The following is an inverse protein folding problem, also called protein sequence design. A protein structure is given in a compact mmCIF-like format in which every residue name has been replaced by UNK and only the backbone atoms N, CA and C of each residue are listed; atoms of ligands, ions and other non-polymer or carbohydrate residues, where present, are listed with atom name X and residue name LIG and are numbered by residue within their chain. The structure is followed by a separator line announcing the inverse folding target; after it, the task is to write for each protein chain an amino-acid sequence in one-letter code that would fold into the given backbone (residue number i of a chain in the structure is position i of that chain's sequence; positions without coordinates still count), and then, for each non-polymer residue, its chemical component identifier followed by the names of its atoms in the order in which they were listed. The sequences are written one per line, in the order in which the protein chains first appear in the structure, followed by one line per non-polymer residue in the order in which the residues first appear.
data_IF_948725862575
#
_entry.id   IF_948725862575
#
_cell.length_a   1.000
_cell.length_b   1.000
_cell.length_c   1.000
_cell.angle_alpha   90.00
_cell.angle_beta   90.00
_cell.angle_gamma   90.00
#
_symmetry.space_group_name_H-M   'P 1'
#
loop_
_entity.id
_entity.type
_entity.pdbx_description
1 polymer ?
#
# COMPACT_ATOMS: atom_id res chain seq x y z
N UNK A 1 12.91 29.56 44.81
CA UNK A 1 13.50 29.21 43.38
C UNK A 1 13.37 27.49 43.57
N UNK A 2 13.62 26.70 44.66
CA UNK A 2 13.74 25.50 44.65
C UNK A 2 12.12 24.96 44.37
N UNK A 3 10.78 25.51 44.78
CA UNK A 3 9.66 25.19 44.32
C UNK A 3 9.47 25.07 42.59
N UNK A 4 9.98 26.35 42.37
CA UNK A 4 9.58 26.47 40.93
C UNK A 4 10.60 25.50 40.00
N UNK A 5 11.92 25.38 40.21
CA UNK A 5 12.30 23.88 39.73
C UNK A 5 12.07 22.73 40.13
N UNK A 6 11.30 22.49 41.05
CA UNK A 6 10.55 20.72 41.03
C UNK A 6 9.49 21.26 40.16
N UNK A 7 8.18 22.38 40.09
CA UNK A 7 7.37 22.24 39.22
C UNK A 7 7.42 22.28 37.81
N UNK A 8 8.82 22.93 37.30
CA UNK A 8 9.13 22.58 36.12
C UNK A 8 9.83 21.50 35.63
N UNK A 9 10.48 20.58 36.69
CA UNK A 9 10.67 19.22 35.82
C UNK A 9 9.72 18.21 36.33
N UNK A 10 8.81 18.18 37.16
CA UNK A 10 7.18 17.33 36.68
C UNK A 10 6.35 18.42 35.57
N UNK A 11 6.52 19.08 35.58
CA UNK A 11 5.97 19.16 33.92
C UNK A 11 6.70 18.48 33.14
N UNK A 12 7.97 18.87 32.62
CA UNK A 12 8.68 18.24 31.86
C UNK A 12 8.46 16.67 31.92
N UNK A 13 8.44 15.89 33.23
CA UNK A 13 8.45 14.93 32.85
C UNK A 13 6.93 14.04 32.57
N UNK A 14 5.87 14.83 33.15
CA UNK A 14 4.80 14.83 32.87
C UNK A 14 4.13 14.90 31.16
N UNK A 15 4.78 15.94 30.57
CA UNK A 15 4.65 16.40 28.89
C UNK A 15 5.70 14.94 28.39
N UNK A 16 6.63 14.75 29.27
CA UNK A 16 7.32 13.48 28.17
C UNK A 16 6.46 12.21 27.92
N UNK A 17 6.38 12.16 29.50
CA UNK A 17 5.26 10.61 29.20
C UNK A 17 4.05 10.70 28.60
N UNK A 18 3.28 12.00 28.41
CA UNK A 18 2.24 12.24 27.98
C UNK A 18 2.65 11.92 25.87
N UNK A 19 3.80 12.60 25.55
CA UNK A 19 4.29 12.39 24.18
C UNK A 19 4.39 10.97 24.32
N UNK A 20 4.99 9.96 24.91
CA UNK A 20 5.06 8.50 24.68
C UNK A 20 4.19 7.96 24.66
N UNK A 21 2.88 8.61 25.41
CA UNK A 21 2.03 7.32 25.36
C UNK A 21 1.18 7.87 24.28
N UNK A 22 1.12 9.10 23.54
CA UNK A 22 0.26 9.68 22.35
C UNK A 22 1.38 9.23 20.98
N UNK A 23 2.11 8.91 21.38
CA UNK A 23 3.46 8.33 20.01
C UNK A 23 3.10 6.91 19.89
N UNK A 24 3.17 6.61 20.63
CA UNK A 24 2.63 4.69 21.21
C UNK A 24 0.79 4.58 20.70
N UNK A 25 0.17 5.38 21.05
CA UNK A 25 -0.91 5.58 20.70
C UNK A 25 -1.74 5.42 19.42
N UNK A 26 -0.41 6.42 18.51
CA UNK A 26 -0.61 6.76 17.37
C UNK A 26 -0.31 5.91 16.17
N UNK A 27 1.59 5.06 16.70
CA UNK A 27 1.19 3.96 15.84
C UNK A 27 0.86 2.70 16.32
N UNK A 28 -0.28 2.94 17.25
CA UNK A 28 -0.63 1.42 17.77
C UNK A 28 -2.36 1.44 16.82
N UNK A 29 -2.73 2.86 16.77
CA UNK A 29 -3.92 2.90 15.97
C UNK A 29 -3.23 3.03 14.46
N UNK A 30 -2.25 3.55 13.99
CA UNK A 30 -1.85 3.11 12.87
C UNK A 30 -1.56 1.46 12.28
N UNK A 31 -0.93 0.94 13.36
CA UNK A 31 -1.06 -0.97 12.90
C UNK A 31 -2.11 -1.33 13.13
N UNK A 32 -3.38 -0.99 13.74
CA UNK A 32 -4.66 -1.89 14.21
C UNK A 32 -5.70 -1.94 12.56
N UNK A 33 -5.37 -0.47 12.19
CA UNK A 33 -6.17 -0.37 10.45
C UNK A 33 -5.49 -1.01 9.61
N UNK A 34 -4.15 -1.24 9.61
CA UNK A 34 -3.14 -1.62 8.37
C UNK A 34 -3.16 -3.61 7.98
N UNK A 35 -2.43 -4.24 7.43
CA UNK A 35 -2.38 -5.68 7.49
C UNK A 35 -1.78 -5.80 8.61
N UNK A 36 -1.63 -7.59 9.19
CA UNK A 36 -0.95 -8.07 10.12
C UNK A 36 0.31 -8.67 9.58
N UNK A 37 0.12 -9.53 8.78
CA UNK A 37 1.17 -10.10 7.82
C UNK A 37 0.84 -10.01 6.43
N UNK A 38 1.82 -9.82 6.20
CA UNK A 38 2.62 -10.04 4.21
C UNK A 38 3.42 -11.06 4.48
N UNK A 39 2.76 -12.00 3.30
CA UNK A 39 3.89 -12.88 2.44
C UNK A 39 4.09 -12.51 1.33
N UNK A 40 5.29 -12.93 0.98
CA UNK A 40 6.21 -12.13 -0.21
C UNK A 40 6.99 -13.10 -0.89
N UNK A 41 6.83 -13.24 -2.32
CA UNK A 41 7.55 -14.49 -3.25
C UNK A 41 6.86 -16.11 -2.88
N UNK A 42 5.60 -15.52 -3.38
CA UNK A 42 4.82 -16.48 -3.29
C UNK A 42 3.60 -16.71 -5.02
N UNK A 43 3.37 -17.39 -5.44
CA UNK A 43 2.86 -17.32 -6.46
C UNK A 43 0.79 -17.15 -6.33
N UNK A 44 0.39 -16.97 -8.03
CA UNK A 44 -0.97 -16.49 -7.67
C UNK A 44 -1.77 -17.50 -7.33
N UNK A 45 -1.65 -18.83 -7.39
CA UNK A 45 -1.92 -20.29 -6.48
C UNK A 45 -1.95 -20.33 -5.06
N UNK A 46 -0.94 -19.49 -4.49
CA UNK A 46 -0.49 -19.75 -3.19
C UNK A 46 -1.61 -18.44 -2.77
N UNK A 47 -1.74 -17.40 -3.45
CA UNK A 47 -2.56 -16.05 -3.00
C UNK A 47 -3.74 -16.71 -2.73
N UNK A 48 -4.00 -18.06 -3.80
CA UNK A 48 -5.89 -18.48 -3.87
C UNK A 48 -5.78 -19.13 -2.55
N UNK A 49 -4.73 -19.57 -2.16
CA UNK A 49 -4.88 -20.84 -1.15
C UNK A 49 -5.00 -20.19 -0.12
N UNK A 50 -4.37 -19.27 0.12
CA UNK A 50 -4.52 -18.14 1.59
C UNK A 50 -6.03 -17.83 1.90
N UNK A 51 -6.47 -17.23 0.47
CA UNK A 51 -7.53 -16.79 0.53
C UNK A 51 -8.63 -17.83 0.81
N UNK A 52 -8.73 -19.42 1.13
CA UNK A 52 -9.69 -20.38 1.01
C UNK A 52 -9.19 -21.11 2.41
N UNK A 53 -7.79 -20.16 3.23
CA UNK A 53 -8.03 -20.55 4.98
C UNK A 53 -9.10 -19.54 6.08
N UNK A 54 -9.40 -21.00 6.56
CA UNK A 54 -9.92 -19.80 7.89
C UNK A 54 -9.08 -19.09 9.50
N UNK A 55 -8.20 -19.15 8.85
CA UNK A 55 -7.69 -18.34 9.53
C UNK A 55 -7.33 -16.58 9.31
N UNK A 56 -7.81 -16.02 7.85
CA UNK A 56 -8.36 -15.01 7.60
C UNK A 56 -9.15 -14.39 7.24
N UNK A 57 -9.73 -13.39 7.85
CA UNK A 57 -10.33 -12.54 7.66
C UNK A 57 -10.84 -11.75 6.32
N UNK A 58 -9.54 -11.67 5.61
CA UNK A 58 -8.96 -10.72 4.56
C UNK A 58 -8.05 -11.14 4.40
N UNK A 59 -7.65 -11.44 3.00
CA UNK A 59 -6.60 -11.29 2.03
C UNK A 59 -6.29 -10.88 0.73
N UNK A 60 -5.77 -10.04 0.42
CA UNK A 60 -5.06 -8.75 -0.67
C UNK A 60 -4.23 -9.29 -1.36
N UNK A 61 -4.51 -9.85 -2.92
CA UNK A 61 -3.27 -9.91 -3.81
C UNK A 61 -2.78 -8.68 -4.14
N UNK A 62 -1.45 -8.52 -4.40
CA UNK A 62 -0.42 -7.25 -4.88
C UNK A 62 0.45 -7.65 -5.55
N UNK A 63 1.11 -7.09 -6.38
CA UNK A 63 2.51 -7.27 -7.27
C UNK A 63 3.05 -5.66 -7.42
N UNK A 64 4.28 -5.86 -7.30
CA UNK A 64 5.13 -4.37 -7.74
C UNK A 64 5.59 -5.17 -8.85
N UNK A 65 5.57 -4.31 -10.18
CA UNK A 65 5.60 -4.57 -10.88
C UNK A 65 7.61 -3.48 -11.40
N UNK A 66 7.58 -2.47 -11.15
CA UNK A 66 8.84 -2.01 -11.38
C UNK A 66 8.63 -0.61 -10.67
N UNK A 67 9.92 -0.12 -9.93
CA UNK A 67 9.92 1.25 -9.69
C UNK A 67 10.79 2.10 -10.55
N UNK A 68 10.66 2.50 -11.12
CA UNK A 68 11.75 3.39 -12.57
C UNK A 68 11.36 4.98 -12.42
N UNK A 69 12.46 5.91 -12.81
CA UNK A 69 12.45 7.01 -13.16
C UNK A 69 11.77 7.15 -14.27
N UNK A 70 10.75 8.33 -14.51
CA UNK A 70 10.11 9.03 -15.72
C UNK A 70 10.76 9.92 -16.22
N UNK A 71 10.70 10.29 -17.78
CA UNK A 71 11.25 11.53 -18.11
C UNK A 71 10.46 12.38 -18.08
N UNK A 72 9.44 12.46 -17.32
CA UNK A 72 9.44 13.79 -16.59
C UNK A 72 9.25 14.64 -15.38
N UNK A 73 10.97 13.26 -15.10
CA UNK A 73 11.08 13.38 -13.69
C UNK A 73 10.42 13.04 -12.23
N UNK A 74 10.03 12.36 -12.21
CA UNK A 74 8.98 11.39 -11.00
C UNK A 74 9.80 10.21 -11.50
N UNK A 75 9.67 9.32 -9.59
CA UNK A 75 9.64 8.18 -9.64
C UNK A 75 8.43 7.62 -9.43
N UNK A 76 8.43 7.02 -10.74
CA UNK A 76 7.12 5.69 -10.84
C UNK A 76 7.15 4.30 -10.22
N UNK A 77 6.03 4.28 -9.23
CA UNK A 77 6.15 2.97 -8.65
C UNK A 77 4.76 2.44 -9.87
N UNK A 78 5.01 1.20 -10.31
CA UNK A 78 4.18 0.50 -11.14
C UNK A 78 3.77 -0.83 -10.86
N UNK A 79 2.27 -1.13 -10.32
CA UNK A 79 1.97 -1.68 -9.08
C UNK A 79 0.20 -2.18 -9.76
N UNK A 80 0.42 -3.63 -9.45
CA UNK A 80 -0.77 -4.25 -9.53
C UNK A 80 -1.50 -4.77 -8.32
N UNK A 81 -2.57 -4.33 -7.79
CA UNK A 81 -3.31 -4.91 -6.85
C UNK A 81 -4.98 -5.00 -6.44
N UNK A 82 -5.69 -6.11 -6.25
CA UNK A 82 -7.04 -6.06 -6.18
C UNK A 82 -7.82 -5.38 -4.80
N UNK A 83 -9.26 -5.53 -4.69
CA UNK A 83 -9.91 -4.76 -3.88
C UNK A 83 -9.81 -4.66 -2.59
N UNK A 84 -9.31 -5.86 -2.30
CA UNK A 84 -9.13 -6.23 -1.23
C UNK A 84 -7.55 -5.85 -0.07
N UNK A 85 -7.09 -6.03 -1.21
CA UNK A 85 -5.67 -4.94 -0.79
C UNK A 85 -5.22 -3.52 -0.81
N UNK A 86 -6.39 -3.17 -1.66
CA UNK A 86 -6.73 -1.82 -1.77
C UNK A 86 -7.85 -1.52 -0.27
N UNK A 87 -8.81 -1.83 0.35
CA UNK A 87 -9.41 -1.75 1.54
C UNK A 87 -7.98 -2.18 2.72
N UNK A 88 -6.82 -2.93 2.83
CA UNK A 88 -6.10 -3.37 3.85
C UNK A 88 -5.27 -2.29 3.92
N UNK A 89 -5.11 -2.11 2.66
CA UNK A 89 -3.63 -0.95 2.56
C UNK A 89 -4.07 0.34 2.49
N UNK A 90 -5.64 0.64 2.65
CA UNK A 90 -5.91 2.23 2.72
C UNK A 90 -5.31 3.40 3.15
N UNK A 91 -4.69 3.31 3.93
CA UNK A 91 -3.46 4.25 5.02
C UNK A 91 -2.30 4.55 3.51
N UNK A 92 -1.75 3.61 3.15
CA UNK A 92 -0.97 3.79 1.88
C UNK A 92 -1.07 4.03 0.58
N UNK A 93 -2.14 3.78 0.20
CA UNK A 93 -2.99 3.79 -1.03
C UNK A 93 -4.38 4.16 -0.70
N UNK A 94 -5.19 4.81 -1.13
CA UNK A 94 -6.96 4.75 -1.60
C UNK A 94 -7.50 5.64 -2.75
N UNK A 95 -8.14 4.70 -3.05
CA UNK A 95 -9.07 5.06 -4.58
C UNK A 95 -10.16 5.97 -4.07
N UNK A 96 -9.90 7.25 -4.33
CA UNK A 96 -10.45 8.81 -4.07
C UNK A 96 -12.11 8.29 -5.47
N UNK A 97 -11.85 8.22 -6.12
CA UNK A 97 -12.92 8.15 -7.56
C UNK A 97 -12.59 7.38 -8.91
N UNK A 98 -13.47 6.83 -9.14
CA UNK A 98 -13.89 5.79 -10.18
C UNK A 98 -13.40 4.13 -9.94
N UNK A 99 -12.92 3.65 -10.86
CA UNK A 99 -12.51 1.86 -10.33
C UNK A 99 -10.87 1.96 -10.67
N UNK A 100 -11.04 0.51 -10.26
CA UNK A 100 -9.36 0.04 -10.48
C UNK A 100 -8.96 -0.50 -12.25
N UNK A 101 -7.82 -0.43 -12.48
CA UNK A 101 -7.66 -0.80 -13.80
C UNK A 101 -8.06 -2.17 -14.19
N UNK A 102 -9.11 -3.19 -14.97
CA UNK A 102 -9.31 -4.12 -15.77
C UNK A 102 -8.76 -4.67 -17.24
N UNK A 103 -8.26 -3.61 -17.89
CA UNK A 103 -7.56 -3.84 -19.28
C UNK A 103 -6.12 -3.14 -19.42
N UNK A 104 -5.79 -3.45 -20.36
CA UNK A 104 -4.33 -3.61 -20.72
C UNK A 104 -3.73 -2.15 -20.82
N UNK A 105 -4.71 -0.97 -21.05
CA UNK A 105 -4.20 -0.24 -21.54
C UNK A 105 -4.81 1.18 -20.66
N UNK A 106 -5.30 0.62 -18.94
CA UNK A 106 -5.82 1.50 -18.61
C UNK A 106 -5.67 1.51 -16.99
N UNK A 107 -5.39 2.55 -16.41
CA UNK A 107 -4.57 2.89 -15.56
C UNK A 107 -5.47 3.75 -14.69
N UNK A 108 -4.98 3.38 -13.18
CA UNK A 108 -5.18 4.14 -11.91
C UNK A 108 -4.24 5.01 -11.37
N UNK A 109 -4.36 5.95 -11.30
CA UNK A 109 -2.83 7.27 -11.07
C UNK A 109 -3.49 7.98 -9.83
N UNK A 110 -2.34 8.64 -9.28
CA UNK A 110 -2.33 9.20 -7.97
C UNK A 110 -2.51 10.87 -8.35
N UNK A 111 -3.57 11.58 -7.32
CA UNK A 111 -4.16 12.73 -7.25
C UNK A 111 -2.73 13.63 -7.67
N UNK A 112 -1.31 13.66 -7.19
CA UNK A 112 -0.05 13.98 -7.15
C UNK A 112 0.26 13.73 -8.75
N UNK A 113 0.26 12.29 -9.19
CA UNK A 113 0.57 12.51 -10.44
C UNK A 113 -0.12 13.57 -11.45
N UNK A 114 -1.66 13.37 -11.63
CA UNK A 114 -2.99 14.39 -12.45
C UNK A 114 -2.07 15.54 -12.09
N UNK A 115 -1.62 16.22 -11.01
CA UNK A 115 -1.89 17.86 -11.24
C UNK A 115 -0.26 18.21 -11.39
N UNK A 116 0.76 17.39 -11.36
CA UNK A 116 2.01 17.43 -11.93
C UNK A 116 2.73 17.24 -12.70
N UNK A 117 2.23 16.07 -13.44
CA UNK A 117 2.56 15.73 -15.17
C UNK A 117 1.02 15.04 -15.88
N UNK A 118 0.45 15.18 -15.16
CA UNK A 118 -1.13 14.75 -16.04
C UNK A 118 -2.15 15.54 -16.92
N UNK A 119 -1.66 17.01 -16.77
CA UNK A 119 -1.88 17.85 -17.75
C UNK A 119 -3.57 18.07 -17.19
N UNK A 120 -3.58 17.63 -16.43
CA UNK A 120 -5.28 17.96 -15.83
C UNK A 120 -6.36 16.46 -16.05
N UNK A 121 -5.83 15.91 -16.52
CA UNK A 121 -6.34 14.62 -17.28
C UNK A 121 -7.67 13.88 -16.13
N UNK A 122 -8.53 13.92 -16.23
CA UNK A 122 -9.44 13.13 -15.52
C UNK A 122 -10.23 12.02 -16.13
N UNK A 123 -11.07 11.06 -14.85
CA UNK A 123 -11.14 9.88 -15.47
C UNK A 123 -12.38 9.75 -17.07
N UNK A 124 -11.70 8.85 -18.03
CA UNK A 124 -12.11 8.57 -19.29
C UNK A 124 -11.25 9.02 -19.89
N UNK A 125 -10.24 9.98 -19.53
CA UNK A 125 -9.32 10.73 -20.11
C UNK A 125 -7.81 10.24 -20.45
N UNK A 126 -7.18 10.43 -21.23
CA UNK A 126 -5.47 9.50 -21.64
C UNK A 126 -4.40 11.01 -20.94
N UNK A 127 -3.68 9.94 -20.40
CA UNK A 127 -2.46 10.04 -19.31
C UNK A 127 -0.99 9.45 -20.19
N UNK A 128 -0.13 10.26 -20.62
CA UNK A 128 1.27 9.02 -21.13
C UNK A 128 2.23 9.10 -20.17
N UNK A 129 2.40 7.82 -19.72
CA UNK A 129 3.45 7.13 -19.26
C UNK A 129 4.68 6.90 -19.82
N UNK A 130 5.35 7.46 -19.28
CA UNK A 130 7.12 8.04 -20.23
C UNK A 130 8.27 7.24 -19.35
N UNK A 131 8.36 6.21 -18.91
CA UNK A 131 9.55 5.26 -18.30
C UNK A 131 9.88 4.12 -18.93
N UNK A 132 10.54 3.60 -19.01
CA UNK A 132 11.39 2.42 -19.23
C UNK A 132 10.58 1.40 -19.80
N UNK A 133 9.75 0.97 -18.69
CA UNK A 133 8.83 -0.43 -18.76
C UNK A 133 7.35 -0.13 -19.56
N UNK A 134 7.05 1.12 -19.45
CA UNK A 134 5.81 1.62 -19.54
C UNK A 134 5.79 2.76 -20.21
N UNK A 135 5.82 2.42 -21.79
CA UNK A 135 5.95 4.12 -22.52
C UNK A 135 4.77 3.95 -23.09
N UNK A 136 3.35 5.30 -23.44
CA UNK A 136 2.40 5.12 -24.07
C UNK A 136 1.44 5.64 -23.45
N UNK A 137 0.46 5.91 -23.97
CA UNK A 137 -1.35 6.45 -23.71
C UNK A 137 -1.89 5.39 -23.08
N UNK A 138 -2.60 6.04 -21.68
CA UNK A 138 -3.17 5.05 -21.01
C UNK A 138 -4.57 5.49 -20.84
N UNK A 139 -5.74 5.15 -20.52
CA UNK A 139 -6.44 5.40 -19.83
C UNK A 139 -6.72 5.40 -18.24
N UNK A 140 -7.45 6.93 -17.87
CA UNK A 140 -7.29 6.96 -16.13
C UNK A 140 -8.74 6.40 -16.38
N UNK A 141 -8.83 5.14 -15.27
CA UNK A 141 -9.96 4.60 -14.61
C UNK A 141 -10.18 4.78 -13.30
N UNK A 142 -8.80 5.16 -12.56
CA UNK A 142 -8.98 5.81 -11.03
C UNK A 142 -8.22 6.81 -10.94
N UNK A 143 -8.75 7.68 -9.78
CA UNK A 143 -7.72 8.38 -8.72
C UNK A 143 -7.50 7.74 -7.56
N UNK A 144 -6.12 8.12 -7.49
CA UNK A 144 -5.83 7.53 -5.79
C UNK A 144 -5.07 8.53 -5.39
N UNK A 145 -5.00 8.63 -3.95
CA UNK A 145 -4.12 8.94 -2.74
C UNK A 145 -3.53 8.57 -1.94
N UNK A 146 -1.80 8.49 -2.85
CA UNK A 146 -1.23 7.90 -2.19
C UNK A 146 -0.28 8.85 -0.70
N UNK A 147 0.43 8.07 -0.35
CA UNK A 147 1.24 8.22 0.94
C UNK A 147 2.33 9.16 0.99
N UNK A 148 2.18 10.02 1.08
CA UNK A 148 3.75 10.76 1.01
C UNK A 148 4.49 11.39 -0.59
N UNK A 149 3.65 10.98 -1.50
CA UNK A 149 4.07 11.27 -3.01
C UNK A 149 4.88 12.56 -3.38
N UNK A 150 4.33 13.53 -2.73
CA UNK A 150 4.81 14.51 -3.14
C UNK A 150 6.38 15.00 -2.10
N UNK A 151 6.56 14.26 -1.10
CA UNK A 151 7.54 14.42 0.02
C UNK A 151 8.75 13.42 -1.09
N UNK A 152 8.58 12.14 -1.46
CA UNK A 152 9.47 11.65 -2.43
C UNK A 152 9.41 11.92 -3.85
N UNK A 153 8.94 12.84 -4.35
CA UNK A 153 8.77 13.11 -5.66
C UNK A 153 8.52 11.49 -6.41
N UNK A 154 7.48 10.62 -5.51
CA UNK A 154 6.86 9.35 -6.07
C UNK A 154 5.54 9.51 -6.79
N UNK A 155 5.25 8.80 -7.94
CA UNK A 155 3.89 8.44 -8.44
C UNK A 155 3.44 6.37 -8.17
N UNK A 156 2.18 6.81 -7.56
CA UNK A 156 1.83 5.05 -7.81
C UNK A 156 0.91 5.34 -8.83
N UNK A 157 1.00 4.86 -9.67
CA UNK A 157 0.37 3.76 -10.91
C UNK A 157 -0.25 2.26 -10.78
N UNK A 158 -1.30 2.18 -10.80
CA UNK A 158 -1.85 1.26 -10.60
C UNK A 158 -1.90 0.37 -12.16
N UNK A 159 -1.76 -0.91 -12.64
CA UNK A 159 -2.10 -1.59 -13.95
C UNK A 159 -2.75 -2.71 -13.39
N UNK A 160 -3.79 -2.78 -14.71
CA UNK A 160 -4.33 -4.09 -14.25
C UNK A 160 -3.81 -5.70 -14.71
N UNK A 161 -4.47 -7.07 -14.27
CA UNK A 161 -3.78 -8.07 -13.55
C UNK A 161 -3.60 -8.38 -15.46
N UNK A 162 -4.26 -7.94 -16.58
CA UNK A 162 -4.30 -8.42 -17.85
C UNK A 162 -2.20 -7.58 -18.42
N UNK A 163 -2.20 -6.40 -17.79
CA UNK A 163 -1.20 -5.87 -18.29
C UNK A 163 0.56 -6.19 -17.38
N UNK A 164 -0.02 -6.90 -16.08
CA UNK A 164 0.80 -7.44 -15.33
C UNK A 164 1.34 -8.66 -15.97
N UNK A 165 0.23 -9.44 -16.32
CA UNK A 165 0.61 -10.85 -17.09
C UNK A 165 1.34 -10.59 -18.74
N UNK A 166 0.90 -9.14 -18.96
CA UNK A 166 2.02 -9.31 -20.33
C UNK A 166 3.52 -8.54 -20.20
N UNK A 167 3.71 -7.78 -19.02
CA UNK A 167 4.88 -7.59 -19.07
C UNK A 167 5.63 -8.30 -19.17
N UNK A 168 7.40 -7.99 -19.88
CA UNK A 168 7.99 -8.95 -20.34
C UNK A 168 8.94 -9.34 -18.46
N UNK A 169 8.86 -8.20 -17.57
CA UNK A 169 9.23 -8.84 -16.69
C UNK A 169 8.79 -9.66 -15.67
N UNK A 170 7.65 -9.92 -15.81
CA UNK A 170 6.61 -10.67 -15.12
C UNK A 170 7.31 -12.33 -14.75
N UNK A 171 7.13 -12.12 -12.96
CA UNK A 171 7.33 -13.42 -12.61
C UNK A 171 5.86 -14.29 -12.22
N UNK A 172 5.95 -15.21 -12.46
CA UNK A 172 4.74 -15.74 -11.28
C UNK A 172 4.82 -16.04 -9.98
N UNK A 173 6.26 -16.09 -9.48
CA UNK A 173 6.39 -16.22 -8.16
C UNK A 173 6.85 -14.89 -7.47
N UNK A 174 6.19 -13.59 -7.47
CA UNK A 174 7.00 -12.46 -6.97
C UNK A 174 5.75 -11.72 -6.63
N UNK A 175 4.15 -12.57 -6.24
CA UNK A 175 3.40 -12.33 -5.81
C UNK A 175 3.46 -11.63 -4.24
N UNK A 176 2.52 -11.10 -3.95
CA UNK A 176 2.40 -10.67 -1.96
C UNK A 176 0.98 -10.63 -1.63
N UNK A 177 0.91 -11.60 -0.73
CA UNK A 177 -0.41 -11.41 -0.20
C UNK A 177 -0.46 -10.31 1.33
N UNK A 178 -1.49 -9.59 1.22
CA UNK A 178 -1.49 -8.67 2.41
C UNK A 178 -2.35 -9.30 3.35
N UNK A 179 -2.37 -9.82 4.80
CA UNK A 179 -3.87 -10.23 5.38
C UNK A 179 -4.44 -9.56 6.60
N UNK A 180 -5.26 -9.86 6.63
CA UNK A 180 -6.12 -9.85 8.35
C UNK A 180 -6.46 -11.36 9.07
N UNK A 181 -6.15 -11.38 10.17
CA UNK A 181 -6.38 -12.73 10.85
C UNK A 181 -7.75 -12.73 11.54
N UNK A 182 -8.26 -13.77 11.10
CA UNK A 182 -10.03 -13.95 11.69
C UNK A 182 -10.39 -13.53 13.25
N UNK A 183 -9.10 -13.61 13.79
CA UNK A 183 -9.01 -13.76 15.53
C UNK A 183 -8.16 -12.58 16.38
N UNK A 184 -7.53 -11.30 15.07
CA UNK A 184 -6.66 -10.21 15.55
C UNK A 184 -6.92 -10.06 16.80
N UNK A 185 -7.91 -9.76 17.08
CA UNK A 185 -8.15 -8.96 18.81
C UNK A 185 -7.85 -10.18 19.77
N UNK A 186 -8.22 -11.54 19.34
CA UNK A 186 -7.91 -12.49 20.53
C UNK A 186 -6.16 -13.41 20.84
N UNK A 187 -5.36 -12.67 19.98
CA UNK A 187 -3.89 -13.15 19.61
C UNK A 187 -3.34 -11.89 20.13
N UNK A 188 -2.16 -11.83 20.81
CA UNK A 188 -0.99 -11.29 20.91
C UNK A 188 -0.11 -11.15 19.76
N UNK A 189 0.45 -10.61 19.63
CA UNK A 189 2.06 -10.13 18.43
C UNK A 189 3.07 -11.47 18.43
N UNK A 190 2.56 -11.66 19.19
CA UNK A 190 4.10 -13.47 19.32
C UNK A 190 3.38 -14.20 18.95
N UNK A 191 1.65 -14.70 19.19
CA UNK A 191 0.69 -15.78 18.45
C UNK A 191 0.55 -15.31 17.12
N UNK A 192 0.49 -14.08 16.81
CA UNK A 192 -0.08 -13.73 15.07
C UNK A 192 1.53 -14.17 14.59
N UNK A 193 2.21 -13.66 15.03
CA UNK A 193 4.47 -13.93 14.25
C UNK A 193 4.20 -15.53 14.45
N UNK A 194 4.07 -16.41 15.35
CA UNK A 194 3.66 -17.56 15.58
C UNK A 194 3.04 -18.33 14.52
N UNK A 195 2.08 -18.08 13.93
CA UNK A 195 0.61 -18.88 13.78
C UNK A 195 1.00 -18.42 11.73
N UNK A 196 1.86 -16.93 11.72
CA UNK A 196 1.77 -16.66 9.87
C UNK A 196 2.95 -17.48 9.80
N UNK A 197 4.09 -17.55 10.69
CA UNK A 197 5.32 -18.65 9.93
C UNK A 197 4.62 -19.98 10.35
N UNK A 198 4.08 -20.24 10.86
CA UNK A 198 3.59 -21.90 10.71
C UNK A 198 2.79 -22.03 9.44
N UNK A 199 1.58 -20.93 8.82
CA UNK A 199 1.28 -21.06 7.85
C UNK A 199 1.72 -20.88 6.55
N UNK A 200 3.16 -19.99 7.07
CA UNK A 200 4.14 -20.16 5.71
C UNK A 200 5.20 -21.26 5.27
N UNK A 201 4.87 -22.02 6.03
CA UNK A 201 5.51 -23.96 5.92
C UNK A 201 4.50 -24.36 5.34
N UNK A 202 3.65 -24.60 5.24
CA UNK A 202 2.30 -25.58 4.21
C UNK A 202 2.35 -24.90 3.17
#
# INVERSE_FOLDING_TARGET
MVVIAVALASCLICFSIVMALSTRQIEKNHVEDTYEAVYTRITEEDVSTLKGLDDFSRVGEYYMLAVEPAEQGYNASYIYCDEETMYIARDQMKLLEGRLPQKEDEVAVSRYFLSEYGADAGIGEKVMLSSESFHGEYTVTGILEGYKEKEVNGCSILLSKEALKGWSGYDPADYRAYVHFQNEQQMDETELTARSREIAKE
#
